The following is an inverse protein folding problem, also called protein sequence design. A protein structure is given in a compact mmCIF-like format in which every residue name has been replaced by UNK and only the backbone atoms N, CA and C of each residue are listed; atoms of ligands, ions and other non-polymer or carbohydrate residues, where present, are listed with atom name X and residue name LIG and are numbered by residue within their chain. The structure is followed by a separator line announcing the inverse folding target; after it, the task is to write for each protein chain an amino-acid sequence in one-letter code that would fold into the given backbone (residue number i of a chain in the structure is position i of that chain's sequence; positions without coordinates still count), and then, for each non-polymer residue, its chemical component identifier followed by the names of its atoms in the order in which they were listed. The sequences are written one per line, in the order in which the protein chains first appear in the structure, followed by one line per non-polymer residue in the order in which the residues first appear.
data_IF_807032511557
#
_entry.id   IF_807032511557
#
_cell.length_a   1.000
_cell.length_b   1.000
_cell.length_c   1.000
_cell.angle_alpha   90.00
_cell.angle_beta   90.00
_cell.angle_gamma   90.00
#
_symmetry.space_group_name_H-M   'P 1'
#
loop_
_entity.id
_entity.type
_entity.pdbx_description
1 polymer ?
#
# COMPACT_ATOMS: atom_id res chain seq x y z
N UNK A 1 4.27 20.32 74.21
CA UNK A 1 3.62 19.68 73.85
C UNK A 1 2.88 20.43 72.77
N UNK A 2 2.82 20.36 71.65
CA UNK A 2 1.96 21.02 70.62
C UNK A 2 0.71 19.89 70.28
N UNK A 3 -0.53 20.51 69.75
CA UNK A 3 -1.33 19.84 69.59
C UNK A 3 -1.58 20.37 68.08
N UNK A 4 -1.35 18.87 67.55
CA UNK A 4 -1.91 19.44 65.87
C UNK A 4 -3.24 19.53 65.45
N UNK A 5 -3.33 20.26 64.59
CA UNK A 5 -5.40 20.57 64.29
C UNK A 5 -5.28 20.13 62.88
N UNK A 6 -5.61 18.73 62.70
CA UNK A 6 -5.83 17.95 61.76
C UNK A 6 -6.56 18.82 60.91
N UNK A 7 -7.18 19.48 59.75
CA UNK A 7 -7.93 20.02 58.98
C UNK A 7 -8.48 19.28 58.35
N UNK A 8 -9.80 18.61 58.98
CA UNK A 8 -10.14 18.01 57.70
C UNK A 8 -10.97 18.70 56.22
N UNK A 9 -10.93 18.19 55.00
CA UNK A 9 -11.33 18.93 54.18
C UNK A 9 -12.31 17.82 53.67
N UNK A 10 -13.63 18.21 54.29
CA UNK A 10 -14.72 17.30 53.18
C UNK A 10 -15.11 17.84 52.12
N UNK A 11 -14.69 16.95 50.88
CA UNK A 11 -15.09 16.80 49.51
C UNK A 11 -16.53 16.45 49.54
N UNK A 12 -17.51 17.00 49.14
CA UNK A 12 -18.75 17.14 48.69
C UNK A 12 -18.68 16.42 46.93
N UNK A 13 -19.08 15.37 47.20
CA UNK A 13 -19.30 14.42 45.50
C UNK A 13 -20.23 15.71 44.57
N UNK A 14 -20.07 15.55 43.52
CA UNK A 14 -20.75 16.50 42.66
C UNK A 14 -22.28 15.53 42.31
N UNK A 15 -23.16 17.02 42.34
CA UNK A 15 -24.69 16.02 42.38
C UNK A 15 -24.75 15.45 40.96
N UNK A 16 -25.41 14.27 41.19
CA UNK A 16 -26.13 13.53 40.06
C UNK A 16 -26.42 14.48 38.95
N UNK A 17 -26.94 15.87 38.72
CA UNK A 17 -27.57 16.86 37.51
C UNK A 17 -26.44 17.13 37.39
N UNK A 18 -25.44 17.56 37.78
CA UNK A 18 -24.40 18.70 37.20
C UNK A 18 -23.40 17.03 36.31
N UNK A 19 -23.36 16.03 37.04
CA UNK A 19 -22.63 14.93 36.10
C UNK A 19 -23.61 14.30 34.91
N UNK A 20 -24.83 14.39 35.09
CA UNK A 20 -25.71 14.28 33.74
C UNK A 20 -25.46 15.66 32.58
N UNK A 21 -25.56 16.49 33.64
CA UNK A 21 -25.44 17.70 32.70
C UNK A 21 -24.33 17.67 31.66
N UNK A 22 -22.69 17.13 31.93
CA UNK A 22 -21.86 17.41 31.30
C UNK A 22 -21.52 16.27 30.88
N UNK A 23 -21.88 15.33 30.96
CA UNK A 23 -22.39 13.69 29.82
C UNK A 23 -22.95 14.29 28.97
N UNK A 24 -23.91 14.77 29.12
CA UNK A 24 -24.73 15.66 27.74
C UNK A 24 -24.07 16.22 27.13
N UNK A 25 -23.63 17.17 27.64
CA UNK A 25 -22.75 18.37 26.85
C UNK A 25 -21.42 17.96 26.17
N UNK A 26 -20.94 16.63 26.70
CA UNK A 26 -19.43 16.32 25.64
C UNK A 26 -20.49 15.31 24.40
N UNK A 27 -21.55 14.39 24.97
CA UNK A 27 -22.20 13.95 23.80
C UNK A 27 -22.74 14.88 22.61
N UNK A 28 -23.50 15.66 22.99
CA UNK A 28 -23.97 16.44 22.19
C UNK A 28 -22.71 17.46 21.29
N UNK A 29 -21.05 17.52 22.12
CA UNK A 29 -19.79 17.98 21.05
C UNK A 29 -19.68 17.11 20.21
N UNK A 30 -19.62 16.02 20.66
CA UNK A 30 -19.10 15.10 19.63
C UNK A 30 -20.21 14.70 18.39
N UNK A 31 -21.36 14.54 18.53
CA UNK A 31 -22.35 14.68 17.48
C UNK A 31 -22.02 16.06 16.83
N UNK A 32 -22.13 16.96 17.08
CA UNK A 32 -21.74 17.87 15.99
C UNK A 32 -20.76 17.99 15.56
N UNK A 33 -19.50 17.38 16.18
CA UNK A 33 -17.80 16.83 15.31
C UNK A 33 -18.10 15.91 14.34
N UNK A 34 -19.05 15.19 14.97
CA UNK A 34 -19.08 14.40 13.68
C UNK A 34 -20.06 14.46 12.80
N UNK A 35 -21.42 15.34 12.57
CA UNK A 35 -22.21 15.49 12.44
C UNK A 35 -21.66 16.72 10.98
N UNK A 36 -20.04 18.08 11.85
CA UNK A 36 -19.55 18.47 10.64
C UNK A 36 -18.70 17.67 10.24
N UNK A 37 -17.88 16.77 10.35
CA UNK A 37 -17.30 15.72 9.64
C UNK A 37 -17.64 14.93 8.63
N UNK A 38 -19.16 14.40 8.35
CA UNK A 38 -20.15 13.78 7.75
C UNK A 38 -20.78 14.95 6.72
N UNK A 39 -21.30 16.01 6.83
CA UNK A 39 -21.67 17.04 6.38
C UNK A 39 -21.12 18.03 6.31
N UNK A 40 -19.26 17.76 5.98
CA UNK A 40 -18.37 19.05 5.25
C UNK A 40 -19.04 19.13 4.20
N UNK A 41 -19.46 19.94 3.86
CA UNK A 41 -19.64 20.77 2.34
C UNK A 41 -18.11 20.72 2.04
N UNK A 42 -17.87 20.67 0.70
CA UNK A 42 -17.01 20.71 -0.14
C UNK A 42 -16.82 22.52 -0.52
N UNK A 43 -17.05 23.30 0.47
CA UNK A 43 -16.95 24.56 0.50
C UNK A 43 -15.30 25.02 0.16
N UNK A 44 -14.93 25.35 -0.56
CA UNK A 44 -13.73 25.58 -1.11
C UNK A 44 -12.91 25.22 -1.01
N UNK A 45 -12.29 24.16 -1.50
CA UNK A 45 -10.75 23.88 -2.25
C UNK A 45 -11.02 24.59 -3.65
N UNK A 46 -10.12 25.43 -3.55
CA UNK A 46 -9.70 25.92 -4.90
C UNK A 46 -10.02 25.14 -6.05
N UNK A 47 -10.72 25.61 -6.72
CA UNK A 47 -11.02 24.63 -8.31
C UNK A 47 -10.01 25.18 -9.37
N UNK A 48 -8.68 24.12 -9.11
CA UNK A 48 -7.92 23.67 -9.93
C UNK A 48 -9.02 22.82 -10.58
N UNK A 49 -8.81 23.32 -11.78
CA UNK A 49 -9.76 22.74 -12.89
C UNK A 49 -9.17 20.96 -13.31
N UNK A 50 -8.70 20.59 -12.38
CA UNK A 50 -8.77 18.81 -12.51
C UNK A 50 -10.06 18.02 -13.34
N UNK A 51 -9.96 18.60 -14.73
CA UNK A 51 -10.97 18.10 -15.89
C UNK A 51 -11.25 16.64 -15.20
N UNK A 52 -11.98 15.71 -14.55
CA UNK A 52 -12.24 14.42 -14.23
C UNK A 52 -12.36 14.30 -15.84
N UNK A 53 -10.90 13.97 -16.05
CA UNK A 53 -11.15 12.88 -17.33
C UNK A 53 -12.27 11.70 -16.43
N UNK A 54 -12.81 11.37 -16.89
CA UNK A 54 -13.51 10.22 -16.34
C UNK A 54 -12.97 9.13 -16.99
N UNK A 55 -12.05 8.14 -16.35
CA UNK A 55 -11.11 7.13 -16.95
C UNK A 55 -12.33 6.41 -17.59
N UNK A 56 -12.37 6.04 -18.59
CA UNK A 56 -13.82 5.03 -19.49
C UNK A 56 -13.36 3.62 -18.57
N UNK A 57 -12.77 3.13 -17.49
CA UNK A 57 -12.92 1.89 -17.32
C UNK A 57 -12.56 2.26 -15.90
N UNK A 58 -13.84 2.27 -15.16
CA UNK A 58 -13.68 2.64 -13.29
C UNK A 58 -12.54 2.70 -12.26
N UNK A 59 -11.69 2.96 -13.23
CA UNK A 59 -9.86 3.05 -12.25
C UNK A 59 -10.49 3.96 -11.20
N UNK A 60 -9.75 3.66 -10.09
CA UNK A 60 -9.72 4.56 -8.84
C UNK A 60 -8.22 5.87 -9.17
N UNK A 61 -8.48 6.41 -8.91
CA UNK A 61 -7.55 7.22 -8.58
C UNK A 61 -5.95 7.20 -8.55
N UNK A 62 -5.32 5.97 -7.72
CA UNK A 62 -3.95 5.74 -7.78
C UNK A 62 -4.03 4.71 -8.98
N UNK A 63 -4.67 4.46 -9.60
CA UNK A 63 -4.59 2.94 -10.96
C UNK A 63 -4.44 3.85 -12.66
N UNK A 64 -3.40 3.54 -12.75
CA UNK A 64 -3.44 3.88 -14.64
C UNK A 64 -3.06 2.83 -15.37
N UNK A 65 -3.47 2.75 -16.57
CA UNK A 65 -2.94 1.57 -17.44
C UNK A 65 -1.66 2.00 -18.06
N UNK A 66 -1.39 0.34 -17.67
CA UNK A 66 0.33 0.42 -18.73
C UNK A 66 0.77 0.92 -19.68
N UNK A 67 -0.68 0.37 -20.56
CA UNK A 67 -0.65 0.85 -22.26
C UNK A 67 0.02 2.06 -22.71
N UNK A 68 -0.46 3.23 -21.12
CA UNK A 68 -0.74 4.43 -21.48
C UNK A 68 1.09 4.84 -20.75
N UNK A 69 1.55 4.50 -20.35
CA UNK A 69 2.74 4.33 -19.71
C UNK A 69 4.15 4.38 -20.62
N UNK A 70 5.17 5.44 -20.68
CA UNK A 70 6.36 5.12 -21.28
C UNK A 70 7.20 3.83 -21.99
N UNK A 71 7.65 3.35 -22.84
CA UNK A 71 7.97 2.82 -23.23
C UNK A 71 8.98 1.63 -22.49
N UNK A 72 9.81 2.92 -21.75
CA UNK A 72 10.38 2.12 -20.72
C UNK A 72 9.96 1.37 -19.29
N UNK A 73 8.81 2.21 -19.22
CA UNK A 73 7.66 2.18 -17.68
C UNK A 73 7.48 0.74 -18.22
N UNK A 74 6.93 0.51 -19.55
CA UNK A 74 5.97 -0.93 -19.88
C UNK A 74 7.31 -1.74 -19.84
N UNK A 75 8.73 -1.80 -20.32
CA UNK A 75 9.67 -2.67 -20.24
C UNK A 75 9.58 -2.92 -18.77
N UNK A 76 9.67 -2.38 -17.72
CA UNK A 76 10.45 -2.84 -16.33
C UNK A 76 8.90 -3.49 -15.97
N UNK A 77 7.96 -2.94 -16.34
CA UNK A 77 6.43 -3.89 -15.68
C UNK A 77 6.39 -4.83 -16.34
N UNK A 78 6.49 -5.74 -17.76
CA UNK A 78 6.95 -7.05 -18.20
C UNK A 78 7.88 -7.44 -17.52
N UNK A 79 9.05 -7.03 -17.18
CA UNK A 79 10.23 -7.90 -16.53
C UNK A 79 9.74 -8.12 -15.16
N UNK A 80 9.41 -6.86 -14.68
CA UNK A 80 8.46 -7.38 -13.48
C UNK A 80 7.24 -8.93 -13.14
N UNK A 81 6.50 -8.41 -14.25
CA UNK A 81 5.70 -10.02 -14.24
C UNK A 81 6.68 -10.89 -14.65
N UNK A 82 7.50 -10.97 -15.58
CA UNK A 82 8.51 -12.31 -16.09
C UNK A 82 9.18 -12.46 -14.42
N UNK A 83 9.72 -11.78 -13.80
CA UNK A 83 10.60 -11.81 -12.65
C UNK A 83 9.34 -12.40 -10.89
N UNK A 84 7.91 -12.16 -11.29
CA UNK A 84 7.44 -12.88 -10.31
C UNK A 84 7.38 -13.84 -10.95
N UNK A 85 6.38 -14.56 -11.99
CA UNK A 85 6.32 -15.63 -12.27
C UNK A 85 7.83 -16.48 -11.96
N UNK A 86 8.58 -16.32 -12.38
CA UNK A 86 9.97 -17.04 -11.55
C UNK A 86 10.06 -17.49 -9.94
N UNK A 87 9.86 -15.97 -9.61
CA UNK A 87 9.57 -15.91 -7.86
C UNK A 87 9.04 -17.26 -7.43
N UNK A 88 7.63 -17.02 -8.34
CA UNK A 88 6.63 -18.20 -8.10
C UNK A 88 6.67 -19.24 -7.81
N UNK A 89 7.38 -19.82 -9.66
CA UNK A 89 7.76 -21.01 -9.40
C UNK A 89 8.68 -21.59 -8.23
N UNK A 90 9.69 -21.00 -8.15
CA UNK A 90 10.50 -20.69 -7.04
C UNK A 90 9.80 -21.12 -5.55
N UNK A 91 9.16 -20.24 -5.25
CA UNK A 91 8.39 -20.32 -3.92
C UNK A 91 7.91 -21.61 -3.95
N UNK A 92 7.07 -22.16 -5.04
CA UNK A 92 6.42 -23.42 -5.21
C UNK A 92 7.06 -24.69 -5.24
N UNK A 93 8.52 -24.44 -5.38
CA UNK A 93 9.62 -25.75 -5.32
C UNK A 93 10.64 -26.03 -3.83
N UNK A 94 10.22 -24.88 -2.71
CA UNK A 94 11.47 -24.58 -2.13
C UNK A 94 10.43 -24.00 -0.91
N UNK A 95 9.37 -23.61 -0.64
CA UNK A 95 8.61 -23.35 0.38
C UNK A 95 9.14 -21.70 0.71
N UNK A 96 9.65 -21.24 -0.07
CA UNK A 96 10.24 -19.65 0.41
C UNK A 96 10.31 -18.87 -1.04
N UNK A 97 9.86 -17.49 -0.52
CA UNK A 97 10.20 -16.54 -1.84
C UNK A 97 11.87 -16.33 -1.98
N UNK A 98 12.05 -16.28 -2.94
CA UNK A 98 13.38 -15.87 -3.21
C UNK A 98 14.08 -14.91 -2.63
N UNK A 99 15.46 -14.68 -2.69
CA UNK A 99 15.95 -12.76 -2.30
C UNK A 99 16.19 -11.90 -3.89
N UNK A 100 16.33 -11.15 -3.36
CA UNK A 100 17.38 -10.55 -5.05
C UNK A 100 18.47 -10.77 -5.44
N UNK A 101 19.21 -11.52 -4.43
CA UNK A 101 20.35 -11.98 -4.92
C UNK A 101 20.37 -13.57 -5.81
N UNK A 102 19.44 -14.13 -5.25
CA UNK A 102 18.98 -15.23 -6.20
C UNK A 102 18.87 -15.21 -7.53
N UNK A 103 17.88 -14.14 -7.40
CA UNK A 103 16.83 -13.84 -8.74
C UNK A 103 18.22 -13.29 -9.68
N UNK A 104 18.94 -12.64 -9.42
CA UNK A 104 19.93 -11.81 -10.01
C UNK A 104 20.97 -12.89 -10.42
N UNK A 105 21.23 -13.96 -9.62
CA UNK A 105 22.31 -15.12 -9.83
C UNK A 105 21.49 -15.81 -11.53
N UNK A 106 20.39 -15.95 -11.15
CA UNK A 106 19.54 -17.28 -12.17
C UNK A 106 19.42 -16.20 -13.80
N UNK A 107 19.62 -14.57 -13.40
CA UNK A 107 20.00 -14.51 -14.24
C UNK A 107 18.00 -13.68 -14.86
N UNK A 108 17.19 -13.66 -13.78
CA UNK A 108 15.74 -13.31 -13.86
C UNK A 108 15.81 -11.90 -14.02
N UNK A 109 15.44 -11.38 -14.83
CA UNK A 109 14.95 -9.62 -15.10
C UNK A 109 13.49 -9.34 -14.34
N UNK A 110 13.40 -8.11 -14.07
CA UNK A 110 14.84 -7.20 -13.62
C UNK A 110 15.45 -7.28 -12.97
N UNK A 111 15.74 -8.21 -11.87
CA UNK A 111 16.86 -8.55 -11.13
C UNK A 111 18.41 -8.34 -11.12
N UNK A 112 18.56 -9.14 -12.65
CA UNK A 112 19.68 -9.61 -12.90
C UNK A 112 20.22 -8.08 -13.98
N UNK A 113 21.28 -7.43 -13.94
CA UNK A 113 21.71 -6.81 -14.65
C UNK A 113 22.16 -6.88 -16.52
N UNK A 114 21.38 -6.27 -16.83
CA UNK A 114 21.16 -6.21 -18.35
C UNK A 114 21.60 -4.77 -19.05
N UNK A 115 23.21 -4.64 -19.40
CA UNK A 115 24.05 -3.51 -19.85
C UNK A 115 22.77 -3.02 -21.08
N UNK A 116 21.92 -3.32 -21.54
CA UNK A 116 21.19 -2.32 -22.74
C UNK A 116 20.21 -1.52 -21.60
N UNK A 117 20.07 -1.89 -20.90
CA UNK A 117 18.78 -0.65 -20.04
C UNK A 117 19.53 0.65 -19.40
N UNK A 118 18.86 1.45 -20.04
CA UNK A 118 19.08 2.99 -19.51
C UNK A 118 19.26 3.60 -19.02
N UNK A 119 18.54 2.60 -17.70
CA UNK A 119 18.14 2.94 -16.09
C UNK A 119 18.65 1.97 -15.49
N UNK A 120 19.50 1.65 -14.76
CA UNK A 120 19.87 1.04 -13.26
C UNK A 120 19.24 1.07 -12.41
N UNK A 121 19.10 -0.20 -11.53
CA UNK A 121 18.10 -0.29 -10.49
C UNK A 121 18.68 -0.96 -9.65
N UNK A 122 18.81 -0.87 -8.29
CA UNK A 122 19.19 -1.44 -7.18
C UNK A 122 17.82 -1.96 -6.92
N UNK A 123 17.99 -3.57 -6.99
CA UNK A 123 16.81 -4.11 -6.49
C UNK A 123 16.90 -4.72 -4.71
N UNK A 124 15.63 -4.71 -4.22
CA UNK A 124 15.88 -5.57 -2.45
C UNK A 124 14.75 -5.77 -2.31
N UNK A 125 14.59 -7.05 -1.72
CA UNK A 125 13.94 -7.72 -1.06
C UNK A 125 13.42 -7.31 0.09
N UNK A 126 12.00 -7.32 0.99
CA UNK A 126 11.77 -7.20 1.91
C UNK A 126 10.50 -7.78 2.58
N UNK A 127 10.85 -8.97 3.40
CA UNK A 127 9.31 -9.87 3.34
C UNK A 127 8.80 -9.31 5.07
N UNK A 128 8.06 -9.29 5.37
CA UNK A 128 7.21 -8.96 6.62
C UNK A 128 5.87 -9.67 6.86
N UNK A 129 5.82 -10.93 7.56
CA UNK A 129 4.46 -11.65 8.21
C UNK A 129 3.95 -12.81 6.27
N UNK A 130 3.05 -12.15 5.81
CA UNK A 130 2.39 -12.75 5.03
C UNK A 130 2.50 -11.44 3.59
N UNK A 131 3.68 -10.58 3.54
CA UNK A 131 4.03 -9.71 3.11
C UNK A 131 4.97 -9.31 1.81
N UNK A 132 5.37 -10.08 1.35
CA UNK A 132 6.79 -9.59 0.21
C UNK A 132 6.82 -8.51 -0.72
N UNK A 133 8.00 -8.07 -0.68
CA UNK A 133 7.85 -6.93 -1.70
C UNK A 133 9.31 -7.06 -2.24
N UNK A 134 9.70 -6.65 -3.35
CA UNK A 134 11.00 -6.38 -4.46
C UNK A 134 10.48 -4.71 -5.13
N UNK A 135 11.42 -3.96 -4.38
CA UNK A 135 11.79 -2.65 -4.36
C UNK A 135 13.08 -2.73 -5.43
N UNK A 136 12.30 -1.54 -6.34
CA UNK A 136 13.75 -1.11 -7.55
C UNK A 136 14.08 0.69 -7.25
N UNK A 137 15.11 0.76 -7.08
CA UNK A 137 15.18 1.95 -6.80
C UNK A 137 16.11 2.36 -7.76
N UNK A 138 15.92 3.56 -8.51
CA UNK A 138 17.06 3.68 -9.77
C UNK A 138 17.85 4.67 -9.18
N UNK A 139 19.12 4.13 -10.09
CA UNK A 139 20.28 5.20 -9.73
C UNK A 139 20.32 6.78 -10.17
N UNK A 140 18.89 7.22 -11.29
CA UNK A 140 19.11 8.29 -11.23
C UNK A 140 17.44 8.73 -10.74
N UNK A 141 17.97 10.03 -10.03
CA UNK A 141 16.16 10.38 -9.13
C UNK A 141 15.24 10.41 -10.28
N UNK A 142 15.67 10.82 -11.56
CA UNK A 142 14.97 11.55 -12.53
C UNK A 142 13.78 10.36 -12.96
N UNK A 143 14.11 9.45 -12.33
CA UNK A 143 12.81 7.94 -13.19
C UNK A 143 12.40 7.60 -11.82
N UNK A 144 11.32 6.59 -11.87
CA UNK A 144 10.83 6.23 -10.90
C UNK A 144 11.00 4.99 -10.02
N UNK A 145 11.13 4.79 -9.08
CA UNK A 145 10.97 3.79 -8.46
C UNK A 145 10.14 2.80 -8.65
N UNK A 146 10.15 1.41 -8.44
CA UNK A 146 9.19 0.39 -8.63
C UNK A 146 8.94 -0.49 -7.37
N UNK A 147 7.80 -1.33 -7.43
CA UNK A 147 7.58 -2.04 -6.36
C UNK A 147 6.36 -3.56 -6.81
N UNK A 148 7.04 -4.33 -6.65
CA UNK A 148 6.34 -5.39 -7.08
C UNK A 148 5.77 -5.79 -5.65
N UNK A 149 4.47 -6.02 -5.25
CA UNK A 149 3.93 -6.24 -3.87
C UNK A 149 3.09 -7.60 -4.12
N UNK A 150 3.39 -8.73 -3.02
CA UNK A 150 2.73 -10.22 -3.09
C UNK A 150 2.45 -10.19 -1.50
N UNK A 151 1.29 -10.09 -1.71
CA UNK A 151 0.40 -10.79 -0.27
C UNK A 151 -0.08 -12.05 -0.49
N UNK A 152 0.71 -12.57 0.80
CA UNK A 152 0.09 -14.09 1.25
C UNK A 152 -1.37 -14.19 2.00
N UNK A 153 -2.48 -15.38 1.79
CA UNK A 153 -3.63 -15.63 2.57
C UNK A 153 -2.93 -14.81 4.36
N UNK A 154 -3.26 -14.58 5.07
CA UNK A 154 -3.61 -14.86 6.57
C UNK A 154 -3.34 -16.32 6.70
N UNK A 155 -2.49 -16.47 8.06
CA UNK A 155 -2.80 -17.94 8.52
C UNK A 155 -4.22 -17.92 8.83
N UNK A 156 -4.48 -19.54 8.47
CA UNK A 156 -6.11 -19.66 8.84
C UNK A 156 -7.04 -18.56 8.10
N UNK A 157 -7.19 -17.76 7.10
CA UNK A 157 -7.94 -17.38 6.17
C UNK A 157 -8.22 -18.41 5.27
N UNK A 158 -10.12 -18.32 5.46
CA UNK A 158 -10.17 -18.89 4.37
C UNK A 158 -10.19 -18.81 2.89
N UNK A 159 -10.23 -20.04 2.36
CA UNK A 159 -9.55 -19.99 0.63
C UNK A 159 -10.13 -18.54 0.33
N UNK A 160 -8.95 -17.82 -0.70
CA UNK A 160 -10.46 -16.84 -1.64
C UNK A 160 -10.66 -16.97 -2.83
N UNK A 161 -11.62 -17.26 -3.17
CA UNK A 161 -12.10 -18.03 -4.34
C UNK A 161 -12.26 -17.26 -5.70
N UNK A 162 -11.26 -16.07 -5.55
CA UNK A 162 -11.11 -15.77 -6.61
C UNK A 162 -10.43 -15.77 -7.88
N UNK A 163 -10.45 -15.84 -9.04
CA UNK A 163 -10.20 -16.06 -10.48
C UNK A 163 -8.54 -16.03 -10.21
N UNK A 164 -7.87 -16.87 -11.34
CA UNK A 164 -6.48 -16.75 -11.55
C UNK A 164 -6.35 -15.51 -12.90
N UNK A 165 -6.12 -14.62 -12.34
CA UNK A 165 -5.74 -13.05 -13.32
C UNK A 165 -4.57 -12.01 -12.90
N UNK A 166 -4.48 -11.09 -13.33
CA UNK A 166 -3.62 -10.10 -13.37
C UNK A 166 -3.19 -9.85 -11.86
N UNK A 167 -4.20 -9.91 -10.65
CA UNK A 167 -4.21 -9.66 -9.46
C UNK A 167 -4.17 -10.47 -8.66
N UNK A 168 -4.55 -11.87 -9.04
CA UNK A 168 -4.52 -12.85 -8.16
C UNK A 168 -3.55 -14.31 -8.93
N UNK A 169 -3.21 -14.67 -8.41
CA UNK A 169 -2.20 -16.17 -8.67
C UNK A 169 -2.28 -17.10 -8.01
N UNK A 170 -2.77 -18.02 -8.60
CA UNK A 170 -2.98 -18.99 -7.83
C UNK A 170 -1.42 -20.29 -7.55
N UNK A 171 -1.21 -20.61 -6.42
CA UNK A 171 0.12 -21.14 -6.62
C UNK A 171 -0.27 -22.88 -6.38
N UNK A 172 0.38 -23.62 -6.80
CA UNK A 172 0.28 -25.46 -6.90
C UNK A 172 -0.36 -25.67 -5.85
N UNK A 173 -0.23 -25.23 -4.40
CA UNK A 173 -0.77 -25.58 -3.32
C UNK A 173 -1.98 -25.26 -3.16
N UNK A 174 -2.76 -24.65 -3.73
CA UNK A 174 -3.86 -24.49 -3.58
C UNK A 174 -4.05 -22.22 -2.97
N UNK A 175 -2.68 -22.05 -2.43
CA UNK A 175 -2.53 -20.79 -2.30
C UNK A 175 -3.26 -20.04 -3.17
N UNK A 176 -4.06 -18.77 -2.66
CA UNK A 176 -3.92 -17.51 -3.45
C UNK A 176 -3.42 -16.30 -3.58
N UNK A 177 -2.65 -16.02 -4.40
CA UNK A 177 -1.89 -14.42 -4.14
C UNK A 177 -2.50 -13.22 -4.49
N UNK A 178 -2.53 -12.54 -3.81
CA UNK A 178 -2.73 -10.80 -4.32
C UNK A 178 -1.07 -9.98 -5.04
N UNK A 179 -0.96 -10.00 -6.22
CA UNK A 179 -0.24 -9.46 -6.46
C UNK A 179 -0.41 -8.12 -6.90
N UNK A 180 0.49 -7.01 -7.11
CA UNK A 180 0.16 -6.14 -7.85
C UNK A 180 2.01 -4.85 -7.98
N UNK A 181 1.95 -4.32 -8.90
CA UNK A 181 3.10 -3.86 -9.24
C UNK A 181 2.54 -2.36 -9.47
N UNK A 182 3.56 -1.54 -8.35
CA UNK A 182 3.40 0.30 -8.19
C UNK A 182 4.22 0.74 -8.57
N UNK A 183 4.48 1.71 -8.80
CA UNK A 183 5.71 2.89 -9.36
C UNK A 183 5.24 4.33 -8.27
N UNK A 184 6.46 4.99 -7.85
CA UNK A 184 6.89 6.21 -7.97
C UNK A 184 7.56 7.23 -8.07
N UNK A 185 7.78 8.44 -8.50
CA UNK A 185 8.73 9.53 -8.63
C UNK A 185 9.92 9.12 -7.93
N UNK A 186 10.97 8.94 -7.88
CA UNK A 186 11.94 8.44 -6.98
C UNK A 186 12.01 9.94 -5.49
N UNK A 187 11.87 11.09 -6.30
CA UNK A 187 12.31 12.27 -5.78
C UNK A 187 10.97 12.57 -4.40
N UNK A 188 9.98 11.47 -4.68
CA UNK A 188 8.66 11.10 -3.82
C UNK A 188 9.02 10.43 -2.84
N UNK A 189 9.54 9.44 -2.99
CA UNK A 189 10.11 8.45 -2.14
C UNK A 189 10.60 8.92 -0.96
N UNK A 190 9.84 8.59 0.62
CA UNK A 190 11.02 8.84 1.53
C UNK A 190 11.54 7.74 1.89
N UNK A 191 12.81 8.26 2.11
CA UNK A 191 14.01 7.48 2.79
C UNK A 191 13.72 6.31 3.73
N UNK A 192 14.02 4.97 3.85
CA UNK A 192 13.62 3.67 4.15
C UNK A 192 12.32 2.91 3.13
N UNK A 193 13.08 1.69 3.90
CA UNK A 193 11.82 0.97 3.10
C UNK A 193 11.02 -0.13 4.30
N UNK A 194 10.32 -0.19 4.40
CA UNK A 194 9.20 -1.39 5.25
C UNK A 194 8.32 -1.87 4.13
N UNK A 195 8.01 -3.05 4.25
CA UNK A 195 7.20 -3.84 3.76
C UNK A 195 5.82 -3.12 3.98
N UNK A 196 5.80 -2.87 2.11
CA UNK A 196 4.39 -2.35 1.35
C UNK A 196 3.15 -3.29 1.50
N UNK A 197 2.15 -3.21 2.43
CA UNK A 197 0.74 -3.49 2.43
C UNK A 197 -0.21 -2.62 1.02
N UNK A 198 -0.26 -1.80 1.75
CA UNK A 198 -0.80 -0.63 0.76
C UNK A 198 -0.53 0.57 0.47
N UNK A 199 0.46 0.48 -0.74
CA UNK A 199 1.23 1.62 -1.12
C UNK A 199 0.38 2.98 -1.71
N UNK A 200 -1.06 2.33 -2.02
CA UNK A 200 -1.88 3.84 -2.10
C UNK A 200 -1.89 5.24 -1.37
N UNK A 201 -1.60 4.26 -0.08
CA UNK A 201 -1.44 5.60 1.30
C UNK A 201 -0.35 6.15 1.51
N UNK A 202 0.82 5.70 0.68
CA UNK A 202 1.99 6.64 0.44
C UNK A 202 1.97 7.51 -1.12
N UNK A 203 0.92 7.11 -1.88
CA UNK A 203 1.38 8.12 -3.32
C UNK A 203 1.99 7.33 -4.26
N UNK A 204 1.82 6.17 -4.08
CA UNK A 204 2.01 4.66 -5.02
C UNK A 204 0.87 5.08 -6.29
N UNK A 205 1.63 4.84 -7.87
CA UNK A 205 0.59 4.53 -8.45
C UNK A 205 0.46 3.36 -8.80
N UNK A 206 -0.45 2.28 -8.58
CA UNK A 206 -0.98 0.97 -9.02
C UNK A 206 -0.69 0.72 -10.87
N UNK A 207 -0.23 0.33 -11.43
CA UNK A 207 -0.51 -0.70 -12.82
C UNK A 207 -0.88 -1.57 -13.63
N UNK A 208 -2.03 -1.47 -14.07
CA UNK A 208 -2.84 -2.38 -14.29
C UNK A 208 -2.36 -2.64 -16.22
N UNK A 209 -3.02 -4.09 -16.32
CA UNK A 209 -2.41 -4.10 -17.81
C UNK A 209 -3.94 -3.87 -18.58
N UNK A 210 -5.39 -3.82 -18.20
CA UNK A 210 -6.45 -3.56 -18.35
C UNK A 210 -6.63 -4.22 -19.77
N UNK A 211 -7.72 -5.32 -18.84
CA UNK A 211 -8.50 -6.22 -19.64
C UNK A 211 -9.80 -5.54 -20.34
N UNK A 212 -8.85 -5.95 -21.66
CA UNK A 212 -10.67 -5.57 -22.70
C UNK A 212 -11.95 -6.62 -22.24
N UNK A 213 -12.37 -5.49 -21.19
CA UNK A 213 -14.27 -5.99 -20.93
C UNK A 213 -14.62 -6.50 -22.51
N UNK A 214 -14.43 -8.00 -22.56
CA UNK A 214 -15.57 -8.74 -23.81
C UNK A 214 -16.59 -8.41 -23.35
#
# INVERSE_FOLDING_TARGET
MAEGRGHTVQIRPPSVRVETLNVLKAAAAILVIVAAYIFRPAFGAPSSDLQSRQSPIGLLPYQQLIRDASPTDQRIFRELQEGLLEAERMRAETGRWPDVTLLESEGIPPFARDPTRKVDYKWTSVRQEWATNYLGVPSDTSQRAWVLVILEPEPGAPADPAPNDETHHRLPDGTTLHVSIWNMPEEKRRSGFAALRLPQNEGWTNWLVGSNAQ
#
